data_IF_227906024573
#
_entry.id   IF_227906024573
#
_cell.length_a   1.000
_cell.length_b   1.000
_cell.length_c   1.000
_cell.angle_alpha   90.00
_cell.angle_beta   90.00
_cell.angle_gamma   90.00
#
_symmetry.space_group_name_H-M   'P 1'
#
loop_
_entity.id
_entity.type
_entity.pdbx_description
1 polymer ?
#
# COMPACT_ATOMS: atom_id res chain seq x y z
N UNK A 1 -12.85 -17.72 -25.85
CA UNK A 1 -13.36 -17.01 -24.84
C UNK A 1 -12.38 -15.75 -25.03
N UNK A 2 -12.77 -14.76 -25.51
CA UNK A 2 -12.36 -13.67 -26.27
C UNK A 2 -12.16 -12.63 -24.63
N UNK A 3 -10.52 -13.18 -24.26
CA UNK A 3 -10.24 -12.29 -23.45
C UNK A 3 -10.11 -10.29 -24.04
N UNK A 4 -11.09 -9.63 -23.21
CA UNK A 4 -10.87 -8.46 -23.11
C UNK A 4 -9.40 -7.51 -22.87
N UNK A 5 -8.45 -6.19 -23.92
CA UNK A 5 -8.04 -5.84 -23.05
C UNK A 5 -7.47 -5.35 -21.68
N UNK A 6 -8.86 -5.02 -21.09
CA UNK A 6 -9.17 -4.64 -19.60
C UNK A 6 -9.08 -5.77 -18.80
N UNK A 7 -9.19 -6.87 -19.22
CA UNK A 7 -8.79 -8.38 -18.05
C UNK A 7 -7.90 -9.07 -18.43
N UNK A 8 -6.82 -8.60 -19.78
CA UNK A 8 -5.64 -8.84 -19.87
C UNK A 8 -4.72 -8.23 -19.01
N UNK A 9 -5.32 -6.55 -18.80
CA UNK A 9 -4.59 -5.78 -17.64
C UNK A 9 -4.64 -6.61 -16.61
N UNK A 10 -5.91 -6.71 -16.13
CA UNK A 10 -6.11 -7.05 -14.62
C UNK A 10 -5.06 -8.47 -14.40
N UNK A 11 -5.28 -8.97 -15.34
CA UNK A 11 -4.33 -10.71 -14.95
C UNK A 11 -2.69 -10.21 -15.15
N UNK A 12 -2.45 -9.14 -15.83
CA UNK A 12 -0.86 -9.09 -15.76
C UNK A 12 -0.42 -8.27 -14.68
N UNK A 13 -1.45 -7.30 -13.66
CA UNK A 13 -1.19 -6.78 -13.43
C UNK A 13 -1.37 -7.53 -11.71
N UNK A 14 -2.63 -8.53 -11.53
CA UNK A 14 -2.64 -9.29 -10.49
C UNK A 14 -1.30 -10.47 -10.28
N UNK A 15 -0.60 -10.57 -11.72
CA UNK A 15 0.46 -11.77 -11.53
C UNK A 15 1.40 -10.71 -10.87
N UNK A 16 1.85 -9.51 -11.64
CA UNK A 16 3.06 -8.99 -11.40
C UNK A 16 3.20 -8.19 -9.53
N UNK A 17 1.83 -8.10 -8.97
CA UNK A 17 2.07 -7.85 -7.22
C UNK A 17 2.01 -8.95 -6.82
N UNK A 18 1.40 -9.76 -7.30
CA UNK A 18 1.89 -11.94 -6.41
C UNK A 18 3.52 -12.29 -6.92
N UNK A 19 3.85 -11.56 -7.68
CA UNK A 19 5.78 -12.23 -7.72
C UNK A 19 6.22 -11.06 -6.62
N UNK A 20 5.97 -9.81 -6.49
CA UNK A 20 6.13 -9.11 -6.07
C UNK A 20 6.06 -9.51 -4.42
N UNK A 21 5.32 -9.82 -4.10
CA UNK A 21 4.65 -10.27 -2.59
C UNK A 21 5.20 -11.23 -1.91
N UNK A 22 5.82 -12.21 -2.68
CA UNK A 22 6.79 -13.49 -2.96
C UNK A 22 8.08 -13.71 -2.49
N UNK A 23 8.45 -12.37 -3.52
CA UNK A 23 9.89 -11.75 -3.25
C UNK A 23 10.20 -10.88 -2.29
N UNK A 24 8.91 -10.09 -1.66
CA UNK A 24 9.41 -9.75 -0.18
C UNK A 24 9.19 -10.39 0.83
N UNK A 25 8.38 -11.61 0.69
CA UNK A 25 8.70 -12.55 1.53
C UNK A 25 10.30 -13.35 1.53
N UNK A 26 10.62 -13.23 0.44
CA UNK A 26 11.91 -13.91 0.90
C UNK A 26 12.96 -13.10 1.08
N UNK A 27 13.02 -11.52 0.85
CA UNK A 27 13.64 -10.51 1.31
C UNK A 27 13.22 -10.04 2.83
N UNK A 28 12.98 -10.86 3.78
CA UNK A 28 13.18 -10.83 5.44
C UNK A 28 11.76 -9.91 5.63
N UNK A 29 10.34 -10.06 4.76
CA UNK A 29 9.01 -9.59 5.22
C UNK A 29 8.99 -10.93 6.42
N UNK A 30 7.97 -10.91 7.72
CA UNK A 30 7.67 -12.31 7.96
C UNK A 30 6.58 -12.58 7.04
N UNK A 31 6.32 -13.45 7.24
CA UNK A 31 5.95 -14.97 6.24
C UNK A 31 3.86 -14.30 6.02
N UNK A 32 3.62 -13.79 7.20
CA UNK A 32 2.64 -13.27 6.92
C UNK A 32 2.08 -11.92 6.54
N UNK A 33 3.39 -11.14 6.07
CA UNK A 33 3.32 -9.86 5.56
C UNK A 33 3.85 -10.05 3.60
N UNK A 34 3.37 -10.12 3.28
CA UNK A 34 3.22 -10.19 1.58
C UNK A 34 3.26 -8.48 1.46
N UNK A 35 2.78 -8.06 0.31
CA UNK A 35 2.25 -6.41 0.28
C UNK A 35 1.67 -6.33 0.97
N UNK A 36 2.04 -6.22 2.26
CA UNK A 36 0.87 -5.15 3.33
C UNK A 36 0.84 -3.70 3.35
N UNK A 37 0.27 -3.16 2.72
CA UNK A 37 0.30 -1.54 2.87
C UNK A 37 -0.07 -1.47 4.53
N UNK A 38 -1.19 -1.75 5.10
CA UNK A 38 -1.93 -1.68 6.43
C UNK A 38 -0.31 -1.73 7.55
N UNK A 39 -0.10 -2.70 7.18
CA UNK A 39 1.50 -3.15 8.15
C UNK A 39 2.73 -1.94 8.05
N UNK A 40 2.66 -1.71 6.25
CA UNK A 40 3.62 -0.49 6.63
C UNK A 40 3.49 0.43 6.60
N UNK A 41 2.62 1.09 6.53
CA UNK A 41 1.74 2.22 7.17
C UNK A 41 2.07 2.39 9.11
N UNK A 42 1.51 0.89 9.82
CA UNK A 42 2.08 1.05 11.05
C UNK A 42 3.57 1.31 11.38
N UNK A 43 4.10 0.35 10.53
CA UNK A 43 5.52 0.46 10.81
C UNK A 43 6.26 1.88 10.33
N UNK A 44 5.61 2.78 9.28
CA UNK A 44 5.85 4.02 8.99
C UNK A 44 5.46 4.78 10.40
N UNK A 45 4.49 4.63 10.90
CA UNK A 45 3.90 5.01 12.25
C UNK A 45 5.06 4.87 13.32
N UNK A 46 5.35 3.67 13.74
CA UNK A 46 6.27 3.46 14.65
C UNK A 46 7.60 4.34 14.29
N UNK A 47 8.06 4.51 12.94
CA UNK A 47 9.17 5.46 12.58
C UNK A 47 8.97 6.58 13.06
N UNK A 48 7.99 7.55 12.79
CA UNK A 48 7.57 8.69 12.92
C UNK A 48 6.99 8.95 14.93
N UNK A 49 7.23 7.80 15.72
CA UNK A 49 7.28 7.88 17.43
C UNK A 49 6.10 7.93 17.89
N UNK A 50 5.02 7.44 16.79
CA UNK A 50 3.30 7.79 17.32
C UNK A 50 3.45 6.62 18.08
N UNK A 51 4.38 5.54 18.01
CA UNK A 51 3.63 3.73 18.68
C UNK A 51 5.31 3.41 19.46
N UNK A 52 5.41 2.87 20.43
CA UNK A 52 6.89 2.42 21.51
C UNK A 52 7.17 1.00 21.18
N UNK A 53 6.78 0.52 19.83
CA UNK A 53 7.06 -1.11 19.39
C UNK A 53 8.33 -1.27 18.51
N UNK A 54 9.51 -1.56 19.68
CA UNK A 54 11.04 -1.41 19.60
C UNK A 54 11.12 -2.35 18.02
N UNK A 55 10.51 -3.04 17.40
CA UNK A 55 10.83 -4.15 16.43
C UNK A 55 10.33 -3.74 15.05
N UNK A 56 9.39 -2.55 15.28
CA UNK A 56 8.88 -2.16 14.00
C UNK A 56 8.65 0.04 13.52
N UNK A 57 10.13 -0.23 14.23
CA UNK A 57 10.28 1.64 13.89
C UNK A 57 10.91 1.53 12.84
N UNK A 58 11.02 1.27 11.13
CA UNK A 58 11.53 1.72 10.89
C UNK A 58 10.72 2.07 9.15
N UNK A 59 10.87 2.76 8.61
CA UNK A 59 10.37 3.55 7.64
C UNK A 59 10.81 2.88 6.44
N UNK A 60 9.62 1.43 5.91
CA UNK A 60 10.08 0.96 4.41
C UNK A 60 9.76 2.12 3.05
N UNK A 61 10.84 1.77 2.43
CA UNK A 61 10.59 2.12 1.44
C UNK A 61 10.24 1.95 0.02
N UNK A 62 8.85 0.51 0.36
CA UNK A 62 8.10 -0.04 -0.75
C UNK A 62 6.93 1.25 -0.94
N UNK A 63 6.78 1.70 0.34
CA UNK A 63 5.79 3.15 0.46
C UNK A 63 6.04 3.91 -0.56
N UNK A 64 7.34 4.28 -0.15
CA UNK A 64 7.62 5.68 -1.19
C UNK A 64 7.52 5.50 -2.46
N UNK A 65 8.70 4.61 -2.26
CA UNK A 65 8.67 3.97 -3.59
C UNK A 65 7.20 3.86 -5.09
N UNK A 66 6.34 3.28 -4.35
CA UNK A 66 4.70 3.01 -5.09
C UNK A 66 4.73 4.83 -5.08
N UNK A 67 4.61 5.40 -4.13
CA UNK A 67 3.82 6.55 -4.33
C UNK A 67 4.31 7.32 -5.32
N UNK A 68 5.99 7.59 -5.17
CA UNK A 68 6.72 8.24 -6.30
C UNK A 68 6.79 7.38 -8.03
N UNK A 69 6.28 6.45 -8.02
CA UNK A 69 6.39 5.45 -9.09
C UNK A 69 4.89 6.09 -9.67
N UNK A 70 3.94 5.94 -8.76
CA UNK A 70 2.82 6.65 -9.42
C UNK A 70 2.53 7.74 -9.46
N UNK A 71 3.22 8.91 -9.18
CA UNK A 71 3.29 10.17 -9.28
C UNK A 71 4.05 10.23 -10.12
N UNK A 72 5.18 9.27 -10.66
CA UNK A 72 5.90 9.45 -11.92
C UNK A 72 5.13 8.94 -13.09
N UNK A 73 4.37 8.44 -13.20
CA UNK A 73 3.58 7.81 -14.49
C UNK A 73 2.31 8.86 -14.87
N UNK A 74 2.04 9.47 -14.06
CA UNK A 74 0.83 10.01 -13.80
C UNK A 74 1.72 11.42 -14.41
N UNK A 75 2.63 12.08 -13.95
CA UNK A 75 3.47 12.90 -14.81
C UNK A 75 3.54 13.03 -16.30
N UNK A 76 4.20 11.53 -16.30
CA UNK A 76 4.56 11.03 -17.84
C UNK A 76 3.35 11.08 -18.60
N UNK A 77 2.49 10.74 -18.19
CA UNK A 77 1.24 10.73 -18.92
C UNK A 77 0.36 12.02 -19.35
N UNK A 78 0.87 13.18 -18.48
CA UNK A 78 0.41 14.38 -18.12
C UNK A 78 -1.48 14.37 -17.84
N UNK A 79 -1.70 12.90 -17.21
CA UNK A 79 -2.58 12.91 -16.03
C UNK A 79 -3.01 14.11 -14.94
N UNK A 80 -1.93 14.21 -14.74
CA UNK A 80 -1.37 14.57 -13.15
C UNK A 80 -2.82 15.90 -13.08
N UNK A 81 -3.86 16.00 -12.25
CA UNK A 81 -4.80 16.56 -11.91
C UNK A 81 -5.12 17.15 -10.50
N UNK A 82 -4.62 17.69 -9.92
CA UNK A 82 -4.64 18.11 -7.97
C UNK A 82 -5.98 18.36 -8.19
N UNK A 83 -6.25 17.16 -7.38
CA UNK A 83 -7.76 17.47 -6.83
C UNK A 83 -7.83 17.71 -4.83
N UNK A 84 -7.68 18.80 -4.63
CA UNK A 84 -8.14 19.29 -3.64
C UNK A 84 -9.40 18.94 -2.90
N UNK A 85 -9.35 17.89 -2.18
CA UNK A 85 -10.42 17.32 -1.09
C UNK A 85 -11.77 18.42 -0.40
N UNK A 86 -13.10 18.40 -0.47
CA UNK A 86 -13.32 19.99 0.12
C UNK A 86 -14.05 19.14 1.91
N UNK A 87 -12.83 18.17 1.93
CA UNK A 87 -13.33 17.67 3.52
C UNK A 87 -12.15 17.02 3.65
N UNK A 88 -10.92 17.16 4.19
CA UNK A 88 -9.49 16.80 4.52
C UNK A 88 -10.10 16.44 6.11
N UNK A 89 -10.74 16.55 7.01
CA UNK A 89 -10.80 16.70 8.23
C UNK A 89 -11.83 15.09 8.43
N UNK A 90 -12.31 14.86 7.65
CA UNK A 90 -13.61 14.00 7.35
C UNK A 90 -12.66 12.71 6.92
N UNK A 91 -11.93 12.45 5.96
CA UNK A 91 -11.01 11.76 5.28
C UNK A 91 -9.84 11.21 5.97
N UNK A 92 -9.61 12.10 6.92
CA UNK A 92 -8.34 11.72 7.95
C UNK A 92 -9.00 11.08 9.26
N UNK A 93 -9.98 11.21 9.40
CA UNK A 93 -10.84 10.56 10.36
C UNK A 93 -11.24 8.75 10.23
N UNK A 94 -11.86 8.87 8.74
CA UNK A 94 -12.18 8.11 8.10
C UNK A 94 -11.10 6.97 7.92
N UNK A 95 -9.69 7.57 7.61
CA UNK A 95 -8.59 6.72 7.86
C UNK A 95 -7.78 5.90 9.00
N UNK A 96 -8.41 6.75 9.44
CA UNK A 96 -7.28 6.43 11.05
C UNK A 96 -8.53 5.43 11.45
N UNK A 97 -10.04 5.10 11.47
CA UNK A 97 -10.90 4.15 12.07
C UNK A 97 -10.52 2.79 10.99
N UNK A 98 -10.06 3.26 9.80
CA UNK A 98 -9.85 2.47 8.66
C UNK A 98 -8.86 1.39 9.02
N UNK A 99 -7.83 2.03 9.78
CA UNK A 99 -6.86 1.65 9.79
C UNK A 99 -6.54 0.96 10.93
N UNK A 100 -6.98 1.22 11.91
CA UNK A 100 -7.83 0.33 13.39
C UNK A 100 -8.31 -1.04 12.54
N UNK A 101 -9.22 -0.82 11.61
CA UNK A 101 -10.02 -1.97 11.48
C UNK A 101 -8.75 -2.77 10.68
N UNK A 102 -8.07 -2.19 9.42
CA UNK A 102 -7.44 -3.32 9.15
C UNK A 102 -6.01 -4.18 10.12
N UNK A 103 -5.38 -3.37 11.32
CA UNK A 103 -4.92 -3.88 11.98
C UNK A 103 -5.83 -5.09 13.02
N UNK A 104 -6.47 -4.86 14.08
CA UNK A 104 -7.33 -5.71 14.52
C UNK A 104 -7.58 -6.67 13.65
N UNK A 105 -8.18 -6.81 12.62
CA UNK A 105 -8.49 -8.19 11.15
C UNK A 105 -7.38 -8.65 10.95
N UNK A 106 -6.16 -8.33 11.12
CA UNK A 106 -4.78 -8.35 10.30
C UNK A 106 -5.48 -8.90 8.44
N UNK A 107 -6.49 -7.88 8.20
CA UNK A 107 -6.54 -8.02 6.61
C UNK A 107 -6.20 -6.77 5.95
N UNK A 108 -5.75 -6.49 5.22
CA UNK A 108 -5.27 -5.64 4.20
C UNK A 108 -5.83 -5.68 3.05
N UNK A 109 -6.20 -4.97 2.01
CA UNK A 109 -6.99 -5.38 0.49
C UNK A 109 -5.72 -6.01 -0.46
N UNK A 110 -4.45 -6.71 0.15
CA UNK A 110 -3.42 -6.86 -0.79
C UNK A 110 -3.11 -8.81 0.09
N UNK A 111 -3.58 -8.61 1.33
CA UNK A 111 -3.50 -9.99 2.40
C UNK A 111 -4.85 -10.35 2.50
N UNK A 112 -5.14 -11.04 1.21
CA UNK A 112 -6.46 -11.50 1.04
C UNK A 112 -5.82 -13.14 0.24
#
# INVERSE_FOLDING_TARGET
MKISKEKQSLILAGAITGIISVVLVLLGNPTNMGFCIACFYRDIAGALSLHSAAVVQYARPEIIGLLLGAFLISLVKKEFKPRGGSSPVLRFIFAAFVMIGALVFLGCPFRM
#
